data_IF_662431720822
#
_entry.id   IF_662431720822
#
_cell.length_a   1.000
_cell.length_b   1.000
_cell.length_c   1.000
_cell.angle_alpha   90.00
_cell.angle_beta   90.00
_cell.angle_gamma   90.00
#
_symmetry.space_group_name_H-M   'P 1'
#
loop_
_entity.id
_entity.type
_entity.pdbx_description
1 polymer ?
#
# COMPACT_ATOMS: atom_id res chain seq x y z
N UNK A 1 -7.31 -60.51 -62.06
CA UNK A 1 -6.95 -59.59 -61.13
C UNK A 1 -5.61 -59.47 -60.50
N UNK A 2 -4.72 -59.71 -61.43
CA UNK A 2 -4.15 -58.47 -62.59
C UNK A 2 -3.71 -57.20 -61.52
N UNK A 3 -2.35 -56.95 -61.33
CA UNK A 3 -1.24 -56.66 -60.92
C UNK A 3 -1.26 -55.06 -61.14
N UNK A 4 -0.49 -54.34 -60.86
CA UNK A 4 0.72 -54.57 -60.24
C UNK A 4 1.31 -53.41 -58.01
N UNK A 5 2.32 -53.85 -57.76
CA UNK A 5 3.31 -53.06 -57.09
C UNK A 5 4.74 -52.38 -57.84
N UNK A 6 5.64 -51.91 -57.38
CA UNK A 6 5.54 -51.16 -56.43
C UNK A 6 6.36 -49.69 -56.40
N UNK A 7 6.67 -49.00 -55.24
CA UNK A 7 7.78 -47.80 -54.71
C UNK A 7 9.20 -47.54 -55.56
N UNK A 8 9.38 -46.06 -55.93
CA UNK A 8 10.82 -45.62 -56.12
C UNK A 8 10.89 -44.59 -54.41
N UNK A 9 12.24 -44.61 -54.13
CA UNK A 9 13.96 -45.34 -54.23
C UNK A 9 14.63 -44.38 -53.81
N UNK A 10 15.12 -44.87 -52.49
CA UNK A 10 16.80 -45.09 -52.41
C UNK A 10 17.85 -43.30 -52.53
N UNK A 11 17.97 -43.11 -51.21
CA UNK A 11 20.04 -43.20 -51.47
C UNK A 11 20.47 -42.47 -50.28
N UNK A 12 21.53 -42.49 -49.62
CA UNK A 12 22.21 -41.85 -48.56
C UNK A 12 23.38 -41.60 -49.10
N UNK A 13 24.78 -41.13 -47.98
CA UNK A 13 24.31 -40.06 -48.01
C UNK A 13 25.58 -38.54 -47.85
N UNK A 14 25.89 -37.75 -47.43
CA UNK A 14 26.93 -37.06 -46.76
C UNK A 14 26.69 -35.23 -47.15
N UNK A 15 26.90 -34.67 -45.72
CA UNK A 15 27.47 -33.64 -45.03
C UNK A 15 28.40 -33.19 -46.10
N UNK A 16 28.82 -32.27 -46.71
CA UNK A 16 29.65 -30.72 -45.73
C UNK A 16 29.55 -28.92 -47.01
N UNK A 17 29.93 -28.32 -45.85
CA UNK A 17 29.91 -27.00 -45.82
C UNK A 17 30.12 -26.19 -47.25
N UNK A 18 29.29 -25.09 -47.28
CA UNK A 18 29.61 -23.86 -47.61
C UNK A 18 30.06 -23.19 -49.08
N UNK A 19 29.84 -22.37 -49.80
CA UNK A 19 29.56 -20.89 -48.98
C UNK A 19 28.86 -20.00 -50.48
N UNK A 20 28.78 -18.51 -49.84
CA UNK A 20 27.83 -17.28 -50.80
C UNK A 20 26.47 -17.47 -50.88
N UNK A 21 25.75 -16.25 -51.13
CA UNK A 21 26.24 -14.80 -51.50
C UNK A 21 25.18 -14.09 -50.47
N UNK A 22 25.25 -13.60 -49.47
CA UNK A 22 25.52 -11.43 -49.52
C UNK A 22 24.52 -10.76 -50.51
N UNK A 23 24.50 -9.93 -49.79
CA UNK A 23 23.36 -8.37 -49.78
C UNK A 23 22.00 -8.03 -49.62
N UNK A 24 21.85 -7.82 -49.08
CA UNK A 24 21.35 -5.81 -48.18
C UNK A 24 21.81 -6.05 -46.77
N UNK A 25 22.62 -5.59 -46.10
CA UNK A 25 22.52 -3.95 -44.92
C UNK A 25 21.59 -3.74 -44.67
N UNK A 26 21.18 -3.42 -43.21
CA UNK A 26 22.15 -2.23 -42.28
C UNK A 26 21.33 -1.13 -42.38
N UNK A 27 20.39 -1.02 -41.39
CA UNK A 27 19.89 -0.09 -40.65
C UNK A 27 19.21 -0.30 -39.60
N UNK A 28 19.52 -0.59 -38.70
CA UNK A 28 19.45 0.12 -37.15
C UNK A 28 20.23 -0.23 -35.86
N UNK A 29 20.78 -0.43 -36.13
CA UNK A 29 22.27 -1.17 -34.69
C UNK A 29 23.27 -0.61 -34.94
N UNK A 30 23.35 0.78 -34.61
CA UNK A 30 24.65 1.30 -33.92
C UNK A 30 23.98 2.65 -34.02
N UNK A 31 23.66 3.36 -32.19
CA UNK A 31 23.56 4.29 -31.76
C UNK A 31 23.01 4.55 -30.36
N UNK A 32 23.54 3.84 -28.97
CA UNK A 32 24.99 4.30 -28.83
C UNK A 32 24.68 3.60 -27.35
N UNK A 33 25.83 3.38 -27.17
CA UNK A 33 26.18 2.91 -25.69
C UNK A 33 27.65 3.48 -25.72
N UNK A 34 28.23 4.45 -25.05
CA UNK A 34 29.49 4.60 -23.94
C UNK A 34 30.06 5.77 -24.69
N UNK A 35 30.37 6.58 -24.14
CA UNK A 35 31.66 7.19 -23.20
C UNK A 35 31.31 8.71 -22.24
N UNK A 36 31.76 9.02 -21.55
CA UNK A 36 31.68 10.05 -20.10
C UNK A 36 32.31 11.51 -21.18
N UNK A 37 32.01 12.21 -19.86
CA UNK A 37 32.99 13.51 -19.69
C UNK A 37 32.13 14.67 -20.16
N UNK A 38 31.69 15.38 -19.20
CA UNK A 38 31.83 16.90 -19.38
C UNK A 38 31.16 17.65 -18.37
N UNK A 39 31.15 18.05 -17.02
CA UNK A 39 31.39 19.00 -16.29
C UNK A 39 31.27 20.72 -17.18
N UNK A 40 30.54 21.54 -17.21
CA UNK A 40 31.25 22.77 -17.04
C UNK A 40 30.95 23.47 -15.77
N UNK A 41 31.50 24.08 -14.73
CA UNK A 41 31.02 24.94 -13.86
C UNK A 41 31.32 26.31 -13.98
N UNK A 42 30.50 27.42 -13.81
CA UNK A 42 29.84 28.61 -13.75
C UNK A 42 28.87 29.11 -14.57
N UNK A 43 27.65 29.68 -13.50
CA UNK A 43 28.57 31.12 -12.77
C UNK A 43 27.71 31.54 -11.74
N UNK A 44 27.92 31.52 -10.72
CA UNK A 44 27.11 32.63 -9.79
C UNK A 44 26.62 33.52 -10.33
N UNK A 45 25.37 33.59 -9.71
CA UNK A 45 24.68 34.24 -9.51
C UNK A 45 24.14 35.31 -8.16
N UNK A 46 24.58 36.38 -7.79
CA UNK A 46 24.46 37.13 -6.29
C UNK A 46 22.95 37.43 -6.32
N UNK A 47 22.57 37.71 -5.23
CA UNK A 47 20.86 38.14 -5.29
C UNK A 47 20.61 39.96 -5.96
N UNK A 48 20.07 40.04 -6.58
CA UNK A 48 19.25 41.32 -6.79
C UNK A 48 19.08 42.31 -5.61
N UNK A 49 19.46 42.96 -5.13
CA UNK A 49 18.71 43.64 -3.71
C UNK A 49 17.68 43.76 -3.44
N UNK A 50 17.32 44.10 -2.53
CA UNK A 50 15.57 44.65 -1.84
C UNK A 50 15.33 46.20 -2.23
N UNK A 51 14.15 45.71 -2.92
CA UNK A 51 13.17 47.08 -3.55
C UNK A 51 11.87 46.74 -2.35
N UNK A 52 11.91 48.17 -1.98
CA UNK A 52 11.02 48.18 -0.95
C UNK A 52 9.75 48.50 -1.27
N UNK A 53 8.85 47.95 -0.26
CA UNK A 53 7.17 49.15 -0.33
C UNK A 53 6.28 49.00 -1.66
N UNK A 54 4.83 48.93 -1.10
CA UNK A 54 4.07 49.71 0.31
C UNK A 54 3.41 48.55 0.60
N UNK A 55 2.78 48.02 1.64
CA UNK A 55 1.80 47.31 2.28
C UNK A 55 0.55 47.28 2.34
N UNK A 56 -0.24 46.52 1.99
CA UNK A 56 -1.28 45.65 2.05
C UNK A 56 -1.31 44.44 3.09
N UNK A 57 -1.65 45.38 4.15
CA UNK A 57 -1.91 44.04 5.38
C UNK A 57 -3.19 43.27 5.24
N UNK A 58 -2.72 42.48 5.77
CA UNK A 58 -3.87 40.91 6.02
C UNK A 58 -3.51 40.53 7.09
N UNK A 59 -4.15 40.55 8.27
CA UNK A 59 -3.76 40.83 9.86
C UNK A 59 -3.00 39.14 9.95
N UNK A 60 -1.65 39.13 11.00
CA UNK A 60 -1.45 37.58 10.73
C UNK A 60 -1.83 37.15 12.00
N UNK A 61 -2.56 35.65 11.47
CA UNK A 61 -2.78 34.66 12.60
C UNK A 61 -1.63 34.44 13.35
N UNK A 62 -1.91 35.25 14.57
CA UNK A 62 -1.10 34.81 15.62
C UNK A 62 -1.32 33.26 16.20
N UNK A 63 -0.57 32.05 16.06
CA UNK A 63 -0.43 30.97 17.06
C UNK A 63 -0.74 31.38 18.59
N UNK A 64 -1.34 30.98 18.90
CA UNK A 64 -2.17 30.74 20.69
C UNK A 64 -0.64 30.08 21.37
N UNK A 65 -0.49 30.53 22.74
CA UNK A 65 0.88 30.01 23.61
C UNK A 65 0.26 29.00 23.73
N UNK A 66 0.90 27.99 24.02
CA UNK A 66 0.36 26.68 24.91
C UNK A 66 1.07 26.73 26.39
N UNK A 67 -0.15 27.12 27.34
CA UNK A 67 0.07 27.24 28.59
C UNK A 67 -0.35 25.67 28.85
N UNK A 68 0.99 25.19 29.77
CA UNK A 68 1.16 23.70 30.28
C UNK A 68 0.02 23.14 30.95
N UNK A 69 -0.74 22.03 31.25
CA UNK A 69 -1.02 21.64 32.20
C UNK A 69 -1.19 19.70 32.21
N UNK A 70 0.08 18.85 33.14
CA UNK A 70 -0.01 17.83 33.01
C UNK A 70 -1.07 17.38 34.25
N UNK A 71 -1.14 16.09 33.22
CA UNK A 71 -1.23 14.79 34.08
C UNK A 71 -1.46 13.54 32.92
N UNK A 72 -0.37 12.80 33.52
CA UNK A 72 -0.71 11.23 32.80
C UNK A 72 -1.52 10.39 32.84
N UNK A 73 -2.28 9.60 31.81
CA UNK A 73 -2.26 8.30 31.01
C UNK A 73 -1.72 7.49 30.95
N UNK A 74 -1.19 6.89 31.93
CA UNK A 74 -0.09 5.54 31.18
C UNK A 74 -0.64 4.22 30.87
N UNK A 75 -0.89 4.18 29.40
CA UNK A 75 -1.21 3.22 28.72
C UNK A 75 0.51 3.09 27.79
N UNK A 76 1.04 1.76 27.17
CA UNK A 76 2.10 1.51 26.87
C UNK A 76 2.86 2.93 25.82
N UNK A 77 3.51 3.53 26.56
CA UNK A 77 3.71 4.61 25.82
C UNK A 77 5.19 3.71 24.90
N UNK A 78 5.32 4.76 23.97
CA UNK A 78 5.93 4.25 22.36
C UNK A 78 7.27 3.71 23.08
N UNK A 79 7.71 2.76 23.73
CA UNK A 79 9.08 2.40 24.22
C UNK A 79 9.91 1.45 22.88
N UNK A 80 11.13 1.96 23.00
CA UNK A 80 12.05 1.28 21.87
C UNK A 80 12.02 -0.64 22.16
N UNK A 81 12.51 -1.06 20.82
CA UNK A 81 12.25 -2.79 20.75
C UNK A 81 12.71 -3.17 19.85
N UNK A 82 13.40 -4.27 19.75
CA UNK A 82 14.22 -5.35 18.95
C UNK A 82 13.33 -6.18 18.70
N UNK A 83 13.80 -6.47 17.35
CA UNK A 83 12.68 -7.87 16.36
C UNK A 83 14.62 -8.68 16.13
N UNK A 84 14.55 -9.51 15.72
CA UNK A 84 15.38 -10.54 14.87
C UNK A 84 16.22 -9.69 13.92
N UNK A 85 17.46 -9.64 13.76
CA UNK A 85 18.19 -8.62 12.19
C UNK A 85 17.26 -9.31 10.80
N UNK A 86 16.98 -8.48 9.98
CA UNK A 86 15.97 -9.41 9.30
C UNK A 86 17.41 -10.32 8.02
N UNK A 87 16.76 -11.40 7.83
CA UNK A 87 17.50 -11.61 6.49
C UNK A 87 17.96 -10.98 5.65
N UNK A 88 19.19 -11.12 4.50
CA UNK A 88 19.84 -10.03 4.08
C UNK A 88 18.67 -9.76 2.91
N UNK A 89 18.58 -8.29 1.98
CA UNK A 89 17.55 -8.00 1.49
C UNK A 89 17.53 -9.03 -0.05
N UNK A 90 18.60 -9.61 -0.50
CA UNK A 90 18.67 -10.92 -1.13
C UNK A 90 18.47 -12.20 -0.58
N UNK A 91 18.07 -12.14 0.65
CA UNK A 91 17.98 -13.54 1.16
C UNK A 91 16.51 -13.88 0.87
N UNK A 92 16.41 -15.27 0.40
CA UNK A 92 14.99 -15.79 0.07
C UNK A 92 14.25 -16.79 1.39
N UNK A 93 13.50 -16.15 2.40
CA UNK A 93 12.88 -16.65 3.45
C UNK A 93 12.53 -17.97 3.01
N UNK A 94 13.40 -19.02 4.16
CA UNK A 94 12.75 -20.60 3.98
C UNK A 94 12.11 -20.74 5.10
N UNK A 95 12.07 -20.21 6.43
CA UNK A 95 11.62 -20.09 7.50
C UNK A 95 10.76 -19.00 8.55
N UNK A 96 9.57 -19.80 8.68
CA UNK A 96 8.98 -18.89 9.89
C UNK A 96 9.04 -19.31 11.49
N UNK A 97 9.58 -18.52 12.33
CA UNK A 97 9.39 -19.08 13.84
C UNK A 97 8.68 -17.69 14.83
N UNK A 98 7.09 -18.81 14.71
CA UNK A 98 6.37 -18.07 15.48
C UNK A 98 6.65 -17.98 17.05
N UNK A 99 6.31 -16.49 17.76
CA UNK A 99 6.39 -16.43 19.05
C UNK A 99 5.19 -15.53 19.60
N UNK A 100 3.94 -15.67 20.45
CA UNK A 100 3.29 -15.39 21.33
C UNK A 100 4.05 -13.54 21.58
N UNK A 101 3.38 -12.35 22.04
CA UNK A 101 3.90 -11.20 21.95
C UNK A 101 3.26 -11.08 23.14
N UNK A 102 4.11 -10.84 24.72
CA UNK A 102 3.44 -10.00 26.18
C UNK A 102 2.49 -9.27 25.30
N UNK A 103 1.23 -8.99 26.49
CA UNK A 103 0.16 -8.01 25.67
C UNK A 103 1.05 -5.99 26.16
N UNK A 104 2.00 -6.39 26.96
CA UNK A 104 2.74 -4.62 26.75
C UNK A 104 4.08 -4.62 25.93
N UNK A 105 4.09 -5.51 25.22
CA UNK A 105 5.05 -6.12 24.26
C UNK A 105 4.52 -4.21 23.16
N UNK A 106 5.70 -3.20 22.58
CA UNK A 106 5.55 -1.95 22.01
C UNK A 106 5.21 -2.47 20.11
N UNK A 107 5.92 -3.86 19.94
CA UNK A 107 5.50 -4.36 18.89
C UNK A 107 4.22 -4.95 18.46
N UNK A 108 3.50 -4.87 19.47
CA UNK A 108 1.98 -5.40 19.51
C UNK A 108 0.94 -3.33 18.44
N UNK A 109 1.67 -2.46 18.79
CA UNK A 109 1.30 -1.30 18.34
C UNK A 109 1.40 -1.01 16.99
N UNK A 110 2.16 -1.85 16.68
CA UNK A 110 2.57 -1.44 14.84
C UNK A 110 1.63 -2.24 13.99
N UNK A 111 1.30 -1.17 12.99
CA UNK A 111 0.06 -1.13 12.04
C UNK A 111 0.83 -1.29 10.55
N UNK A 112 1.97 -0.69 10.05
CA UNK A 112 2.60 -0.72 9.31
C UNK A 112 4.10 -0.21 9.35
N UNK A 113 4.75 -0.59 8.43
CA UNK A 113 6.38 -0.40 8.30
C UNK A 113 6.54 -0.48 6.55
N UNK A 114 7.49 0.73 6.67
CA UNK A 114 7.71 1.11 5.69
C UNK A 114 9.50 1.24 5.27
N UNK A 115 10.38 0.05 3.99
CA UNK A 115 11.30 0.57 4.00
C UNK A 115 11.97 1.74 3.07
N UNK A 116 12.64 2.81 3.26
CA UNK A 116 13.18 4.06 2.77
C UNK A 116 14.53 3.83 2.83
N UNK A 117 15.71 4.92 2.00
CA UNK A 117 16.75 4.50 1.64
C UNK A 117 17.83 4.72 2.53
N UNK A 118 17.11 5.45 4.11
CA UNK A 118 17.61 5.48 5.26
C UNK A 118 17.62 4.57 6.17
N UNK A 119 16.69 3.53 5.90
CA UNK A 119 16.41 2.04 6.92
C UNK A 119 14.84 2.11 6.58
N UNK A 120 13.77 2.29 8.00
CA UNK A 120 12.64 1.75 8.10
C UNK A 120 11.72 2.37 9.12
N UNK A 121 10.71 2.94 8.33
CA UNK A 121 9.94 3.58 9.62
C UNK A 121 8.45 2.77 9.71
N UNK A 122 8.20 2.68 10.97
CA UNK A 122 6.90 1.75 11.62
C UNK A 122 5.86 3.34 12.00
N UNK A 123 4.58 2.78 11.79
CA UNK A 123 3.78 3.56 12.25
C UNK A 123 2.51 2.94 13.15
N UNK A 124 2.07 3.17 14.47
CA UNK A 124 1.46 2.25 14.90
C UNK A 124 0.11 2.86 15.65
N UNK A 125 -0.47 2.59 16.05
CA UNK A 125 -1.67 2.74 16.58
C UNK A 125 -2.07 2.54 18.12
N UNK A 126 -2.19 3.32 19.16
CA UNK A 126 -2.42 3.01 20.32
C UNK A 126 -4.38 3.10 20.43
N UNK A 127 -5.02 1.96 20.43
CA UNK A 127 -6.61 2.51 21.18
C UNK A 127 -6.71 2.65 22.52
N UNK A 128 -6.03 2.20 22.98
CA UNK A 128 -6.04 2.32 25.02
C UNK A 128 -5.62 3.61 25.15
N UNK A 129 -5.28 4.61 24.21
CA UNK A 129 -4.52 6.05 24.76
C UNK A 129 -5.60 7.11 24.90
N UNK A 130 -5.72 8.17 25.76
CA UNK A 130 -6.84 8.57 26.19
C UNK A 130 -7.37 9.96 24.72
N UNK A 131 -6.15 10.22 24.68
CA UNK A 131 -5.90 10.89 23.20
C UNK A 131 -5.63 9.39 21.55
N UNK A 132 -6.01 9.69 20.98
CA UNK A 132 -5.88 9.23 19.59
C UNK A 132 -4.17 9.48 19.56
N UNK A 133 -3.24 8.27 19.30
CA UNK A 133 -2.34 8.86 19.16
C UNK A 133 -1.48 8.02 18.07
N UNK A 134 -0.74 8.34 16.73
CA UNK A 134 -0.15 7.33 16.11
C UNK A 134 1.69 7.10 16.67
N UNK A 135 1.89 6.17 17.39
CA UNK A 135 3.29 6.63 17.74
C UNK A 135 3.98 5.68 16.43
N UNK A 136 5.58 6.51 16.49
CA UNK A 136 6.66 5.97 15.02
C UNK A 136 7.90 5.22 15.83
N UNK A 137 8.21 4.51 14.97
CA UNK A 137 9.43 4.38 15.19
C UNK A 137 10.13 3.96 14.04
N UNK A 138 11.69 4.71 14.11
CA UNK A 138 12.61 4.73 12.80
C UNK A 138 13.37 2.89 13.27
N UNK A 139 14.47 2.88 12.35
CA UNK A 139 15.52 1.47 12.63
C UNK A 139 16.47 1.83 11.61
N UNK A 140 17.17 1.67 11.70
CA UNK A 140 18.40 1.89 10.29
C UNK A 140 19.21 0.22 9.90
N UNK A 141 18.80 -0.80 10.70
CA UNK A 141 19.10 -1.99 10.42
C UNK A 141 17.67 -3.29 10.44
N UNK A 142 16.46 -2.55 10.73
CA UNK A 142 15.10 -3.04 10.76
C UNK A 142 14.97 -4.42 11.94
N UNK A 143 16.11 -4.29 12.58
CA UNK A 143 16.47 -4.89 13.86
C UNK A 143 15.91 -4.38 15.51
N UNK A 144 16.83 -2.97 15.22
CA UNK A 144 16.45 -1.62 16.70
C UNK A 144 15.86 -1.09 15.98
N UNK A 145 14.57 -0.51 16.81
CA UNK A 145 13.60 0.27 16.37
C UNK A 145 13.54 0.95 17.82
N UNK A 146 13.64 2.20 17.66
CA UNK A 146 13.53 3.35 18.50
C UNK A 146 12.51 4.20 17.94
N UNK A 147 11.74 4.89 19.13
CA UNK A 147 10.69 5.58 19.17
C UNK A 147 10.96 6.28 18.90
N UNK A 148 10.26 7.30 17.46
CA UNK A 148 10.63 8.76 17.82
C UNK A 148 9.57 9.76 18.36
N UNK A 149 10.28 11.18 19.13
CA UNK A 149 9.57 11.84 19.79
C UNK A 149 8.35 12.61 19.32
N UNK A 150 7.16 11.83 19.52
CA UNK A 150 5.73 12.54 19.23
C UNK A 150 5.39 14.03 19.87
N UNK A 151 4.69 14.79 19.14
CA UNK A 151 4.10 16.31 19.76
C UNK A 151 4.90 17.02 20.34
N UNK A 152 6.21 17.36 19.46
CA UNK A 152 6.73 18.52 19.21
C UNK A 152 6.60 18.85 17.95
N UNK A 153 7.71 20.62 18.80
CA UNK A 153 7.93 21.34 17.27
C UNK A 153 8.99 21.09 15.93
N UNK A 154 9.29 20.08 16.22
CA UNK A 154 10.37 19.81 15.15
C UNK A 154 9.81 18.46 14.72
N UNK A 155 8.61 17.50 15.50
CA UNK A 155 8.00 16.35 15.07
C UNK A 155 6.87 16.13 15.58
N UNK A 156 6.00 16.61 14.31
CA UNK A 156 4.67 16.68 14.53
C UNK A 156 4.04 16.80 15.79
N UNK A 157 2.99 18.04 15.38
CA UNK A 157 2.58 18.74 16.55
C UNK A 157 1.43 17.99 17.27
N UNK A 158 1.23 18.55 18.23
CA UNK A 158 0.14 17.94 19.31
C UNK A 158 -1.17 17.66 19.23
N UNK A 159 -2.00 16.45 18.79
CA UNK A 159 -3.07 16.23 18.49
C UNK A 159 -3.61 16.03 17.08
N UNK A 160 -2.61 15.59 16.03
CA UNK A 160 -2.13 15.09 15.05
C UNK A 160 -2.44 13.69 15.10
N UNK A 161 -2.76 12.97 14.00
CA UNK A 161 -2.17 11.53 14.12
C UNK A 161 -2.11 11.79 12.43
N UNK A 162 -0.67 10.70 12.11
CA UNK A 162 -0.73 10.34 10.64
C UNK A 162 -1.29 9.47 10.12
N UNK A 163 -1.82 9.68 8.86
CA UNK A 163 -2.71 9.08 8.23
C UNK A 163 -1.54 8.44 7.21
N UNK A 164 -0.77 8.88 6.69
CA UNK A 164 0.40 8.07 5.41
C UNK A 164 1.51 8.77 5.78
N UNK A 165 2.88 8.28 5.50
CA UNK A 165 3.81 7.80 5.27
C UNK A 165 4.67 7.59 4.05
N UNK A 166 4.86 8.06 2.96
CA UNK A 166 5.73 7.39 1.54
C UNK A 166 7.20 7.77 1.36
N UNK A 167 7.98 7.21 0.95
CA UNK A 167 9.02 7.58 0.46
C UNK A 167 8.94 8.46 -0.82
N UNK A 168 9.89 9.67 -0.97
CA UNK A 168 10.39 10.72 -2.17
C UNK A 168 11.79 10.27 -2.36
N UNK A 169 12.05 10.90 -3.45
CA UNK A 169 13.91 10.88 -3.93
C UNK A 169 14.51 11.62 -2.97
N UNK A 170 14.07 13.19 -2.08
CA UNK A 170 14.59 13.60 -1.14
C UNK A 170 14.66 13.21 0.26
N UNK A 171 13.64 12.23 0.40
CA UNK A 171 13.65 11.42 1.89
C UNK A 171 12.04 10.89 2.00
N UNK A 172 11.82 11.42 3.13
CA UNK A 172 9.91 10.95 3.48
C UNK A 172 8.78 12.15 3.64
N UNK A 173 8.07 11.84 3.38
CA UNK A 173 6.95 12.80 3.28
C UNK A 173 5.70 12.23 3.84
N UNK A 174 4.82 12.89 5.50
CA UNK A 174 4.14 12.79 6.21
C UNK A 174 2.87 13.19 5.73
N UNK A 175 1.85 12.73 5.98
CA UNK A 175 0.57 13.52 5.76
C UNK A 175 -0.20 13.24 7.77
N UNK A 176 -0.70 14.46 8.18
CA UNK A 176 -1.03 13.94 9.42
C UNK A 176 -2.55 14.90 9.44
N UNK A 177 -3.81 14.60 9.71
CA UNK A 177 -4.64 15.29 10.32
C UNK A 177 -5.25 15.32 11.84
N UNK A 178 -6.06 16.63 11.90
CA UNK A 178 -6.07 16.80 13.78
C UNK A 178 -7.15 15.84 14.11
N UNK A 179 -7.10 15.03 15.39
CA UNK A 179 -7.82 14.05 15.95
C UNK A 179 -8.95 15.16 16.63
N UNK A 180 -10.16 15.30 16.56
CA UNK A 180 -10.96 15.89 16.74
C UNK A 180 -11.65 14.94 18.78
N UNK A 181 -10.82 15.84 19.82
CA UNK A 181 -11.92 15.31 20.94
C UNK A 181 -13.15 15.87 21.33
N UNK A 182 -13.64 15.92 20.53
CA UNK A 182 -15.40 16.42 20.29
C UNK A 182 -16.05 15.26 20.03
N UNK A 183 -15.43 14.42 19.79
CA UNK A 183 -15.94 13.03 19.53
C UNK A 183 -16.32 11.85 20.32
N UNK A 184 -16.28 12.41 21.28
CA UNK A 184 -16.57 11.11 22.69
C UNK A 184 -17.66 10.44 22.48
N UNK A 185 -18.67 10.41 21.78
CA UNK A 185 -19.86 9.71 21.36
C UNK A 185 -19.80 9.06 19.68
N UNK A 186 -20.46 8.03 20.32
CA UNK A 186 -20.59 7.44 18.69
C UNK A 186 -21.20 7.56 17.68
N UNK A 187 -21.59 8.80 17.41
CA UNK A 187 -22.58 9.42 16.58
C UNK A 187 -21.07 10.50 15.73
N UNK A 188 -19.86 10.18 15.72
CA UNK A 188 -19.22 11.45 15.02
C UNK A 188 -19.00 10.86 13.91
N UNK A 189 -19.09 11.45 12.52
CA UNK A 189 -18.77 10.95 10.80
C UNK A 189 -17.24 10.51 10.71
N UNK A 190 -16.60 11.35 11.55
CA UNK A 190 -15.20 11.06 11.16
C UNK A 190 -14.30 11.42 12.28
N UNK A 191 -13.50 10.98 12.99
CA UNK A 191 -12.55 11.41 14.20
C UNK A 191 -11.33 12.52 13.55
N UNK A 192 -11.32 12.82 12.49
CA UNK A 192 -10.15 14.26 12.08
C UNK A 192 -10.84 14.98 11.45
N UNK A 193 -10.41 15.85 11.07
CA UNK A 193 -10.55 17.12 11.11
C UNK A 193 -9.40 17.80 10.17
N UNK A 194 -10.05 18.79 9.26
CA UNK A 194 -8.91 19.48 8.72
C UNK A 194 -8.34 20.49 9.50
N UNK A 195 -7.02 21.05 9.37
CA UNK A 195 -6.37 20.63 8.00
C UNK A 195 -5.74 19.99 7.73
N UNK A 196 -5.40 19.39 6.28
CA UNK A 196 -4.14 18.03 6.65
C UNK A 196 -3.05 19.00 6.60
N UNK A 197 -2.14 18.31 6.57
CA UNK A 197 -0.44 19.12 6.80
C UNK A 197 0.13 17.94 6.58
N UNK A 198 1.34 18.54 5.50
CA UNK A 198 1.96 17.73 4.79
C UNK A 198 3.58 17.93 5.41
N UNK A 199 4.32 16.97 5.64
CA UNK A 199 5.65 16.96 6.57
C UNK A 199 6.51 16.25 6.00
N UNK A 200 7.90 16.77 5.66
CA UNK A 200 9.15 16.31 4.79
C UNK A 200 9.86 15.98 6.10
N UNK A 201 10.74 14.81 5.88
CA UNK A 201 11.74 14.40 6.42
C UNK A 201 13.42 13.94 5.46
N UNK A 202 14.44 14.54 5.76
CA UNK A 202 15.28 13.51 4.79
C UNK A 202 16.34 12.38 5.60
N UNK A 203 15.63 12.27 7.20
CA UNK A 203 16.59 11.52 8.21
C UNK A 203 15.58 10.51 9.02
N UNK A 204 14.10 10.65 8.63
CA UNK A 204 12.97 10.07 9.09
C UNK A 204 12.78 10.58 11.24
N UNK A 205 13.88 11.71 11.49
CA UNK A 205 14.02 11.74 12.80
C UNK A 205 13.10 13.04 13.10
N UNK A 206 13.92 14.15 11.69
CA UNK A 206 13.58 15.70 12.15
C UNK A 206 12.70 15.95 10.90
N UNK A 207 11.54 16.33 11.09
CA UNK A 207 10.29 16.35 10.22
C UNK A 207 10.10 18.35 10.62
N UNK A 208 9.72 18.64 9.31
CA UNK A 208 9.52 20.05 8.51
C UNK A 208 7.97 20.01 8.62
N UNK A 209 6.94 20.47 8.81
CA UNK A 209 6.18 20.94 8.43
C UNK A 209 6.27 21.79 7.54
N UNK A 210 4.75 21.88 6.49
CA UNK A 210 4.78 22.24 5.01
C UNK A 210 3.19 22.74 5.46
N UNK A 211 2.84 24.02 4.29
CA UNK A 211 1.41 24.06 4.24
C UNK A 211 0.11 23.10 3.93
N UNK A 212 -0.84 23.38 4.17
CA UNK A 212 -1.83 22.47 4.46
C UNK A 212 -2.19 22.20 3.04
N UNK A 213 -2.13 21.10 3.07
CA UNK A 213 -2.96 20.00 1.64
C UNK A 213 -4.30 20.22 1.22
N UNK A 214 -4.75 21.27 0.38
CA UNK A 214 -6.13 21.69 0.08
C UNK A 214 -7.16 20.83 -0.46
N UNK A 215 -7.22 19.76 0.66
CA UNK A 215 -7.82 18.62 0.48
C UNK A 215 -9.45 18.43 0.84
N UNK A 216 -9.96 19.73 1.17
CA UNK A 216 -11.18 19.78 2.33
C UNK A 216 -12.03 20.25 1.48
N UNK A 217 -13.37 19.17 1.92
CA UNK A 217 -14.48 19.50 1.52
C UNK A 217 -15.07 19.63 3.47
N UNK A 218 -15.58 20.26 3.20
CA UNK A 218 -17.04 20.13 4.80
C UNK A 218 -17.66 18.84 4.24
N UNK A 219 -17.36 17.96 5.23
CA UNK A 219 -18.27 16.50 5.40
C UNK A 219 -19.96 16.62 5.39
N UNK A 220 -20.59 15.90 5.28
CA UNK A 220 -22.18 16.03 5.44
C UNK A 220 -22.54 14.81 6.01
N UNK A 221 -21.52 13.88 5.68
CA UNK A 221 -21.94 12.57 6.01
C UNK A 221 -20.81 11.58 5.61
N UNK A 222 -20.29 10.16 6.53
CA UNK A 222 -19.15 9.17 5.91
C UNK A 222 -18.23 9.71 7.01
N UNK A 223 -17.37 8.71 7.45
CA UNK A 223 -15.89 8.59 7.92
C UNK A 223 -15.36 9.05 6.80
N UNK A 224 -14.02 10.05 6.38
CA UNK A 224 -13.26 9.91 5.57
C UNK A 224 -12.07 9.47 5.90
N UNK A 225 -11.23 8.75 5.14
CA UNK A 225 -9.56 8.91 5.31
C UNK A 225 -8.83 8.92 4.06
N UNK A 226 -8.01 9.62 4.35
CA UNK A 226 -6.85 9.91 2.97
C UNK A 226 -5.99 8.95 3.05
N UNK A 227 -5.88 8.49 1.84
CA UNK A 227 -4.97 7.18 0.71
C UNK A 227 -3.95 8.26 0.42
N UNK A 228 -2.64 7.93 1.18
CA UNK A 228 -1.19 8.31 0.03
C UNK A 228 -0.39 6.87 -0.77
N UNK A 229 -0.20 7.58 -2.29
CA UNK A 229 0.93 6.98 -2.71
C UNK A 229 1.88 7.39 -3.69
N UNK A 230 2.83 7.15 -3.52
CA UNK A 230 4.09 7.07 -3.61
C UNK A 230 4.10 6.32 -5.24
N UNK A 231 4.88 6.59 -6.27
CA UNK A 231 5.01 5.90 -7.58
C UNK A 231 6.13 7.13 -8.76
N UNK A 232 6.30 6.61 -9.78
CA UNK A 232 7.46 7.53 -10.90
C UNK A 232 6.82 8.79 -11.15
N UNK A 233 5.88 8.85 -10.43
CA UNK A 233 5.88 10.66 -11.22
C UNK A 233 5.41 11.84 -9.74
N UNK A 234 5.70 11.01 -8.61
CA UNK A 234 6.16 11.60 -7.05
C UNK A 234 4.72 10.94 -5.99
N UNK A 235 4.08 11.57 -5.43
CA UNK A 235 2.76 10.98 -4.78
C UNK A 235 1.65 11.84 -5.20
N UNK A 236 0.55 10.75 -4.87
CA UNK A 236 -0.68 11.36 -4.99
C UNK A 236 -1.33 11.20 -3.94
N UNK A 237 -1.89 12.32 -3.30
CA UNK A 237 -3.08 12.07 -1.84
C UNK A 237 -4.37 11.96 -2.24
N UNK A 238 -5.54 11.20 -1.95
CA UNK A 238 -6.87 11.54 -2.70
C UNK A 238 -8.04 11.20 -0.78
N UNK A 239 -8.59 11.67 -1.19
CA UNK A 239 -10.31 11.39 -0.24
C UNK A 239 -10.75 10.23 -0.74
N UNK A 240 -11.07 9.34 0.40
CA UNK A 240 -12.14 8.09 0.09
C UNK A 240 -13.34 8.13 -0.17
N UNK A 241 -14.44 9.25 -0.75
CA UNK A 241 -15.65 9.32 -0.61
C UNK A 241 -16.19 10.00 -2.28
N UNK A 242 -17.54 9.87 -1.95
CA UNK A 242 -17.96 9.88 -3.21
C UNK A 242 -17.50 11.33 -4.65
N UNK A 243 -17.50 12.19 -3.49
CA UNK A 243 -16.66 13.47 -4.46
C UNK A 243 -15.14 13.59 -4.11
N UNK A 244 -13.99 12.37 -4.53
CA UNK A 244 -12.99 11.88 -4.04
C UNK A 244 -11.85 13.44 -4.56
N UNK A 245 -11.82 14.29 -3.48
CA UNK A 245 -10.79 15.22 -4.14
C UNK A 245 -8.98 14.23 -4.08
N UNK A 246 -8.12 14.91 -4.95
CA UNK A 246 -6.88 14.39 -5.47
C UNK A 246 -5.82 15.73 -5.28
N UNK A 247 -4.96 15.43 -4.63
CA UNK A 247 -3.57 16.23 -4.66
C UNK A 247 -2.52 15.39 -5.22
N UNK A 248 -1.37 16.07 -5.91
CA UNK A 248 -0.11 15.67 -6.49
C UNK A 248 0.34 16.61 -5.95
N UNK A 249 2.11 15.80 -5.77
CA UNK A 249 3.31 16.55 -5.45
C UNK A 249 4.37 15.97 -5.83
N UNK A 250 6.06 16.56 -6.11
CA UNK A 250 6.80 15.72 -6.17
C UNK A 250 7.56 15.33 -5.15
N UNK A 251 7.53 16.27 -4.24
CA UNK A 251 8.53 16.37 -3.10
C UNK A 251 7.59 16.50 -1.80
N UNK A 252 6.72 16.61 -1.80
CA UNK A 252 5.99 17.05 -0.40
C UNK A 252 5.61 18.07 0.10
N UNK A 253 6.29 19.29 -0.65
CA UNK A 253 5.93 20.20 -0.05
C UNK A 253 5.46 21.16 -0.98
N UNK A 254 5.07 20.99 -2.21
CA UNK A 254 4.45 21.68 -3.20
C UNK A 254 3.49 20.71 -3.61
N UNK A 255 1.85 21.29 -3.17
CA UNK A 255 0.65 20.37 -2.88
C UNK A 255 -0.08 20.93 -4.38
N UNK A 256 0.01 20.06 -5.67
CA UNK A 256 -0.93 21.06 -6.42
C UNK A 256 -2.74 20.10 -6.45
N UNK A 257 -3.12 20.63 -5.91
CA UNK A 257 -5.02 19.97 -5.92
C UNK A 257 -5.04 19.73 -7.39
N UNK A 258 -5.92 19.07 -7.35
CA UNK A 258 -6.50 18.49 -8.98
C UNK A 258 -7.42 18.74 -9.01
N UNK A 259 -8.64 19.01 -10.58
CA UNK A 259 -9.60 19.62 -10.48
C UNK A 259 -10.45 18.63 -10.14
N UNK A 260 -11.97 18.95 -9.93
CA UNK A 260 -13.17 18.11 -9.37
C UNK A 260 -13.39 17.49 -10.61
N UNK A 261 -13.85 16.07 -10.36
CA UNK A 261 -14.02 15.27 -11.50
C UNK A 261 -12.22 14.71 -12.30
N UNK A 262 -11.85 14.40 -11.73
CA UNK A 262 -10.13 14.04 -11.66
C UNK A 262 -10.52 12.54 -11.57
N UNK A 263 -11.38 11.94 -10.38
CA UNK A 263 -12.01 10.80 -10.55
C UNK A 263 -13.29 11.01 -11.32
N UNK A 264 -13.89 9.76 -11.87
CA UNK A 264 -15.29 9.64 -12.33
C UNK A 264 -16.28 10.06 -11.26
N UNK A 265 -16.84 10.53 -11.34
CA UNK A 265 -18.04 11.01 -10.34
C UNK A 265 -18.66 9.64 -9.47
N UNK A 266 -19.22 8.69 -10.58
CA UNK A 266 -19.58 7.80 -10.09
C UNK A 266 -18.32 6.75 -9.02
N UNK A 267 -16.72 7.12 -8.92
CA UNK A 267 -16.02 6.23 -8.44
C UNK A 267 -16.29 6.63 -7.31
N UNK A 268 -15.80 5.87 -6.49
CA UNK A 268 -15.96 6.10 -4.50
C UNK A 268 -14.22 4.95 -4.71
N UNK A 269 -13.13 5.80 -4.30
CA UNK A 269 -11.97 5.38 -3.94
C UNK A 269 -12.05 4.54 -2.63
N UNK A 270 -11.57 3.33 -2.58
CA UNK A 270 -11.10 2.87 -1.11
C UNK A 270 -9.73 2.70 -0.96
N UNK A 271 -8.74 2.40 -1.63
CA UNK A 271 -7.60 2.18 -1.58
C UNK A 271 -6.66 3.02 -2.66
N UNK A 272 -5.60 3.44 -3.05
CA UNK A 272 -4.09 4.10 -3.58
C UNK A 272 -2.89 3.51 -3.27
N UNK A 273 -2.68 2.69 -4.60
CA UNK A 273 -1.29 2.20 -4.18
C UNK A 273 -0.42 2.76 -5.69
N UNK A 274 0.88 3.10 -5.61
CA UNK A 274 1.90 3.12 -6.71
C UNK A 274 2.16 1.83 -7.23
N UNK A 275 2.94 1.89 -8.40
CA UNK A 275 3.50 0.69 -9.36
C UNK A 275 4.63 1.24 -9.91
N UNK A 276 5.69 0.64 -10.25
CA UNK A 276 6.42 0.84 -10.79
C UNK A 276 6.39 1.48 -12.18
N UNK A 277 4.88 1.35 -12.95
CA UNK A 277 4.86 2.24 -13.86
C UNK A 277 3.49 3.01 -13.92
N UNK A 278 3.23 3.97 -12.43
CA UNK A 278 2.03 4.54 -12.21
C UNK A 278 1.28 4.62 -11.19
N UNK A 279 0.30 4.99 -10.98
CA UNK A 279 -0.43 4.64 -9.94
C UNK A 279 -2.10 4.02 -10.25
N UNK A 280 -2.93 3.16 -9.11
CA UNK A 280 -3.57 2.39 -9.05
C UNK A 280 -4.44 2.75 -7.93
N UNK A 281 -6.10 3.39 -8.57
CA UNK A 281 -7.24 3.36 -7.34
C UNK A 281 -7.98 2.28 -7.59
N UNK A 282 -8.45 2.17 -6.28
CA UNK A 282 -9.20 0.82 -6.40
C UNK A 282 -10.45 1.15 -4.99
N UNK A 283 -11.54 0.76 -5.65
CA UNK A 283 -12.67 1.10 -4.91
C UNK A 283 -14.11 -0.03 -5.81
N UNK A 284 -15.20 1.35 -5.69
CA UNK A 284 -16.53 0.94 -6.43
C UNK A 284 -17.03 1.83 -7.16
N UNK A 285 -17.48 1.30 -8.23
CA UNK A 285 -18.60 2.11 -9.29
C UNK A 285 -19.88 2.33 -9.01
N UNK A 286 -20.52 2.95 -8.64
CA UNK A 286 -22.07 3.70 -8.47
C UNK A 286 -22.67 3.67 -9.64
N UNK A 287 -23.24 2.61 -10.46
CA UNK A 287 -23.72 2.35 -11.59
C UNK A 287 -25.21 2.27 -11.25
N UNK A 288 -25.94 3.01 -10.04
CA UNK A 288 -27.39 2.75 -9.70
C UNK A 288 -27.41 3.16 -8.37
N UNK A 289 -28.73 3.34 -7.88
CA UNK A 289 -29.04 3.83 -6.31
C UNK A 289 -29.10 2.29 -5.68
N UNK A 290 -28.79 1.61 -6.58
CA UNK A 290 -28.86 -0.27 -5.87
C UNK A 290 -27.90 -1.16 -6.35
N UNK A 291 -26.44 -0.41 -7.22
CA UNK A 291 -25.61 -1.00 -7.99
C UNK A 291 -24.48 -0.96 -7.64
N UNK A 292 -23.74 -1.20 -7.23
CA UNK A 292 -22.44 -0.88 -6.92
C UNK A 292 -21.24 -2.24 -7.53
N UNK A 293 -20.41 -2.01 -8.75
CA UNK A 293 -19.60 -2.82 -8.86
C UNK A 293 -17.78 -2.49 -8.59
N UNK A 294 -17.52 -3.74 -7.91
CA UNK A 294 -15.72 -3.05 -7.85
C UNK A 294 -14.94 -2.46 -8.93
N UNK A 295 -14.12 -2.09 -9.02
CA UNK A 295 -13.34 -0.97 -9.83
C UNK A 295 -12.17 -0.94 -9.06
N UNK A 296 -11.33 -0.99 -10.42
CA UNK A 296 -9.75 -0.17 -10.21
C UNK A 296 -9.68 1.08 -11.60
N UNK A 297 -8.93 2.20 -11.55
CA UNK A 297 -8.47 3.30 -12.15
C UNK A 297 -6.59 2.79 -11.96
N UNK A 298 -6.83 2.91 -13.47
CA UNK A 298 -5.03 3.39 -13.60
C UNK A 298 -4.89 4.69 -14.16
N UNK A 299 -3.66 5.11 -13.42
CA UNK A 299 -2.95 6.47 -14.15
C UNK A 299 -1.08 6.76 -14.22
N UNK A 300 -0.90 7.08 -15.05
CA UNK A 300 0.65 6.84 -15.20
C UNK A 300 1.72 8.20 -14.56
N UNK A 301 0.46 9.17 -14.23
CA UNK A 301 0.92 10.09 -13.99
C UNK A 301 0.13 10.82 -12.31
N UNK A 302 -0.70 10.53 -11.73
CA UNK A 302 -1.37 10.52 -11.08
C UNK A 302 -2.75 11.56 -11.41
N UNK A 303 -2.31 11.97 -12.27
CA UNK A 303 -3.88 13.20 -12.62
C UNK A 303 -4.64 12.79 -13.92
N UNK A 304 -4.24 11.56 -14.98
CA UNK A 304 -5.51 11.32 -15.78
C UNK A 304 -5.62 10.04 -15.69
N UNK A 305 -6.62 9.55 -14.92
CA UNK A 305 -7.18 8.61 -14.61
C UNK A 305 -8.28 7.60 -15.81
N UNK A 306 -7.98 6.60 -15.93
CA UNK A 306 -8.50 5.36 -16.85
C UNK A 306 -9.01 4.28 -16.17
N UNK A 307 -10.58 4.23 -16.59
CA UNK A 307 -10.61 2.91 -16.17
C UNK A 307 -10.25 2.05 -16.82
N UNK A 308 -9.87 0.77 -16.01
CA UNK A 308 -9.64 -0.35 -16.09
C UNK A 308 -10.88 -1.47 -17.04
N UNK A 309 -10.77 -2.45 -17.44
CA UNK A 309 -12.10 -2.97 -17.97
C UNK A 309 -12.69 -3.47 -16.34
N UNK A 310 -14.10 -3.58 -16.12
CA UNK A 310 -14.72 -4.02 -15.20
C UNK A 310 -14.22 -5.30 -14.61
N UNK A 311 -14.07 -5.31 -13.70
CA UNK A 311 -13.25 -6.37 -12.91
C UNK A 311 -13.83 -7.43 -12.90
N UNK A 312 -13.62 -9.01 -13.28
CA UNK A 312 -14.21 -9.81 -13.77
C UNK A 312 -14.81 -10.57 -12.90
N UNK A 313 -16.36 -10.78 -12.35
CA UNK A 313 -16.98 -11.12 -11.97
C UNK A 313 -16.47 -11.94 -11.05
N UNK A 314 -16.08 -12.60 -9.75
CA UNK A 314 -15.67 -13.97 -8.88
C UNK A 314 -16.53 -15.21 -9.62
N UNK A 315 -15.98 -15.83 -10.55
CA UNK A 315 -17.07 -16.97 -10.82
C UNK A 315 -17.84 -17.58 -9.60
N UNK A 316 -18.81 -17.67 -9.02
CA UNK A 316 -19.70 -18.13 -8.04
C UNK A 316 -19.40 -19.78 -8.39
N UNK A 317 -18.91 -20.31 -7.04
CA UNK A 317 -19.54 -21.97 -7.05
C UNK A 317 -20.86 -22.25 -6.86
N UNK A 318 -21.10 -23.13 -7.77
CA UNK A 318 -22.72 -23.31 -8.46
C UNK A 318 -24.00 -23.03 -7.29
N UNK A 319 -23.41 -22.86 -5.75
CA UNK A 319 -24.28 -23.39 -4.81
C UNK A 319 -25.50 -22.24 -4.53
N UNK A 320 -25.40 -21.47 -4.78
CA UNK A 320 -26.82 -20.42 -4.59
C UNK A 320 -27.90 -20.88 -5.41
N UNK A 321 -29.34 -21.50 -5.16
CA UNK A 321 -29.96 -21.31 -6.31
C UNK A 321 -30.57 -20.20 -7.05
N UNK A 322 -30.70 -20.03 -7.97
CA UNK A 322 -31.11 -18.81 -8.84
C UNK A 322 -32.03 -18.02 -8.07
N UNK A 323 -31.70 -16.50 -8.42
CA UNK A 323 -32.53 -15.70 -8.32
C UNK A 323 -31.60 -14.49 -8.71
N UNK A 324 -31.79 -13.88 -9.67
CA UNK A 324 -31.63 -12.45 -10.39
C UNK A 324 -31.05 -11.66 -9.37
N UNK A 325 -29.73 -11.40 -9.70
CA UNK A 325 -28.99 -9.94 -9.22
C UNK A 325 -27.49 -10.27 -9.34
N UNK A 326 -27.14 -9.09 -10.04
CA UNK A 326 -25.61 -8.45 -10.31
C UNK A 326 -24.87 -8.84 -8.51
N UNK A 327 -24.21 -9.44 -8.30
CA UNK A 327 -23.62 -9.42 -7.14
C UNK A 327 -22.85 -8.09 -6.28
N UNK A 328 -23.32 -7.20 -5.54
CA UNK A 328 -23.02 -5.66 -5.19
C UNK A 328 -21.59 -6.29 -4.92
N UNK A 329 -20.22 -5.25 -5.18
CA UNK A 329 -18.85 -5.55 -4.77
C UNK A 329 -17.80 -4.24 -4.60
N UNK A 330 -17.00 -4.63 -4.31
CA UNK A 330 -16.52 -3.17 -3.93
C UNK A 330 -14.59 -3.45 -3.81
N UNK A 331 -13.43 -3.22 -4.46
CA UNK A 331 -12.22 -3.75 -3.83
C UNK A 331 -12.43 -2.52 -2.74
N UNK A 332 -11.37 -3.50 -1.58
CA UNK A 332 -11.42 -2.87 -0.35
C UNK A 332 -9.81 -2.46 -0.25
N UNK A 333 -8.64 -3.20 -1.02
CA UNK A 333 -7.35 -3.04 -1.03
C UNK A 333 -6.89 -3.66 -2.05
N UNK A 334 -5.57 -2.79 -2.01
CA UNK A 334 -4.46 -3.61 -3.07
C UNK A 334 -3.06 -3.86 -2.01
N UNK A 335 -2.94 -5.33 -2.82
CA UNK A 335 -1.16 -5.25 -2.20
C UNK A 335 -0.40 -5.69 -3.49
N UNK A 336 0.84 -5.33 -3.35
CA UNK A 336 1.96 -5.39 -4.62
C UNK A 336 2.98 -6.29 -3.85
N UNK A 337 3.59 -6.89 -4.71
CA UNK A 337 5.16 -7.03 -4.65
C UNK A 337 5.49 -6.80 -6.15
N UNK A 338 7.01 -7.58 -5.99
CA UNK A 338 7.65 -7.07 -7.37
C UNK A 338 7.60 -7.08 -8.85
N UNK A 339 6.52 -7.88 -8.58
CA UNK A 339 6.27 -9.30 -10.20
C UNK A 339 4.54 -9.25 -10.44
N UNK A 340 3.61 -8.62 -9.53
CA UNK A 340 2.49 -8.91 -9.47
C UNK A 340 1.64 -7.87 -8.54
N UNK A 341 0.35 -7.55 -8.66
CA UNK A 341 -0.49 -6.71 -8.11
C UNK A 341 -2.12 -8.17 -7.38
N UNK A 342 -2.36 -7.93 -6.31
CA UNK A 342 -3.69 -8.55 -5.91
C UNK A 342 -4.57 -7.69 -5.32
N UNK A 343 -5.63 -7.14 -5.96
CA UNK A 343 -6.61 -6.31 -5.41
C UNK A 343 -7.52 -7.40 -4.55
N UNK A 344 -7.92 -6.98 -3.39
CA UNK A 344 -9.19 -7.48 -2.12
C UNK A 344 -10.05 -6.60 -2.24
N UNK A 345 -11.32 -7.74 -2.94
CA UNK A 345 -12.55 -6.83 -2.15
C UNK A 345 -13.50 -7.59 -1.71
N UNK A 346 -14.94 -6.69 -1.67
CA UNK A 346 -16.30 -7.96 -1.04
C UNK A 346 -17.08 -7.42 -1.61
N UNK A 347 -17.59 -8.66 -1.61
CA UNK A 347 -19.47 -8.73 -1.82
C UNK A 347 -20.34 -7.86 -0.69
N UNK A 348 -21.11 -6.88 -1.03
CA UNK A 348 -21.34 -5.58 -0.23
C UNK A 348 -22.71 -6.58 0.56
N UNK A 349 -23.57 -7.69 -0.22
CA UNK A 349 -25.03 -7.93 0.37
C UNK A 349 -24.28 -8.77 1.68
N UNK A 350 -24.95 -9.01 2.55
CA UNK A 350 -24.29 -10.25 3.47
C UNK A 350 -25.55 -11.59 2.79
N UNK A 351 -24.59 -12.86 2.99
CA UNK A 351 -23.58 -12.82 4.05
C UNK A 351 -22.60 -12.78 2.80
N UNK A 352 -21.77 -11.19 2.92
CA UNK A 352 -20.44 -11.37 1.60
C UNK A 352 -19.39 -12.16 1.60
N UNK A 353 -18.59 -12.42 0.31
CA UNK A 353 -17.65 -13.18 0.06
C UNK A 353 -16.77 -12.33 0.12
N UNK A 354 -15.33 -12.53 0.77
CA UNK A 354 -14.13 -11.57 -0.37
C UNK A 354 -13.63 -12.34 -1.38
N UNK A 355 -13.03 -11.38 -2.61
CA UNK A 355 -13.14 -11.38 -4.08
C UNK A 355 -11.56 -10.96 -3.97
N UNK A 356 -11.04 -11.64 -5.04
CA UNK A 356 -9.28 -11.69 -5.38
C UNK A 356 -9.22 -11.54 -7.03
N UNK A 357 -8.64 -10.51 -7.43
CA UNK A 357 -8.38 -10.03 -8.67
C UNK A 357 -6.80 -10.13 -8.59
N UNK A 358 -5.76 -10.65 -9.80
CA UNK A 358 -4.36 -10.20 -9.98
C UNK A 358 -4.65 -9.77 -11.45
N UNK A 359 -3.76 -8.97 -10.91
CA UNK A 359 -2.89 -8.39 -12.29
C UNK A 359 -1.65 -8.05 -12.29
N UNK A 360 -0.73 -7.93 -13.44
CA UNK A 360 0.63 -8.25 -13.13
C UNK A 360 1.28 -6.27 -14.02
N UNK A 361 0.26 -5.39 -14.68
CA UNK A 361 0.40 -4.17 -14.73
C UNK A 361 -0.82 -2.86 -14.19
N UNK A 362 -1.74 -3.59 -13.17
CA UNK A 362 -2.59 -2.79 -12.65
C UNK A 362 -4.00 -2.62 -13.88
N UNK A 363 -3.66 -2.30 -15.17
CA UNK A 363 -5.05 -2.09 -16.27
C UNK A 363 -5.55 -3.13 -16.50
N UNK A 364 -4.90 -4.62 -16.50
CA UNK A 364 -5.52 -6.02 -16.92
C UNK A 364 -5.91 -7.13 -15.63
N UNK A 365 -7.14 -7.55 -15.60
CA UNK A 365 -7.56 -7.94 -14.16
C UNK A 365 -7.93 -9.66 -14.40
N UNK A 366 -7.26 -10.37 -13.92
CA UNK A 366 -7.69 -11.59 -13.53
C UNK A 366 -8.47 -12.49 -12.48
N UNK A 367 -9.69 -12.91 -12.75
CA UNK A 367 -10.55 -13.35 -11.26
C UNK A 367 -9.55 -14.13 -10.58
N UNK A 368 -9.37 -14.75 -9.53
CA UNK A 368 -9.08 -15.58 -8.44
C UNK A 368 -10.19 -16.22 -7.61
N UNK A 369 -10.75 -17.28 -8.01
CA UNK A 369 -12.51 -17.59 -7.36
C UNK A 369 -12.19 -18.30 -6.02
N UNK A 370 -10.88 -18.93 -6.34
CA UNK A 370 -10.71 -20.11 -4.81
C UNK A 370 -9.20 -19.23 -4.04
N UNK A 371 -8.33 -18.28 -4.73
CA UNK A 371 -6.93 -17.81 -4.14
C UNK A 371 -6.44 -18.23 -3.12
N UNK A 372 -5.39 -19.62 -3.73
CA UNK A 372 -4.48 -20.14 -2.87
C UNK A 372 -4.09 -19.62 -2.68
N UNK A 373 -2.90 -19.23 -1.53
CA UNK A 373 -3.41 -20.15 -0.17
C UNK A 373 -4.12 -19.86 0.82
N UNK A 374 -4.92 -18.96 0.38
CA UNK A 374 -5.68 -18.30 1.52
C UNK A 374 -7.22 -18.85 1.26
N UNK A 375 -7.88 -19.12 -0.02
CA UNK A 375 -8.82 -19.67 -0.18
C UNK A 375 -10.48 -19.29 0.74
N UNK A 376 -11.01 -19.55 0.96
CA UNK A 376 -12.48 -19.58 1.55
C UNK A 376 -12.94 -20.40 3.07
N UNK A 377 -12.80 -20.19 4.33
CA UNK A 377 -13.35 -20.69 5.39
C UNK A 377 -14.55 -19.98 5.64
N UNK A 378 -15.26 -21.17 5.95
CA UNK A 378 -17.02 -21.64 5.99
C UNK A 378 -16.51 -20.90 7.35
N UNK A 379 -17.15 -19.31 7.87
CA UNK A 379 -17.77 -18.99 9.45
C UNK A 379 -18.93 -19.89 10.14
N UNK A 380 -18.33 -20.38 11.72
CA UNK A 380 -19.48 -20.50 12.95
C UNK A 380 -20.94 -19.82 12.19
N UNK A 381 -21.43 -19.39 11.74
CA UNK A 381 -22.74 -19.00 11.60
C UNK A 381 -23.44 -19.02 10.51
N UNK A 382 -24.97 -18.82 10.90
CA UNK A 382 -25.54 -18.27 9.24
C UNK A 382 -25.85 -16.78 8.80
N UNK A 383 -25.17 -15.87 9.80
CA UNK A 383 -24.71 -14.51 9.19
C UNK A 383 -23.75 -13.99 8.65
N UNK A 384 -22.29 -14.51 8.40
CA UNK A 384 -21.17 -14.77 8.39
C UNK A 384 -20.85 -15.33 7.16
N UNK A 385 -20.52 -13.95 6.42
CA UNK A 385 -19.52 -14.38 4.81
C UNK A 385 -18.72 -15.63 4.87
N UNK A 386 -18.39 -15.82 3.15
CA UNK A 386 -17.05 -16.20 2.99
C UNK A 386 -16.04 -15.30 3.59
N UNK A 387 -14.96 -15.93 4.04
CA UNK A 387 -14.00 -14.88 4.85
C UNK A 387 -12.74 -15.87 3.98
N UNK A 388 -11.45 -14.99 4.14
CA UNK A 388 -10.08 -15.28 4.14
C UNK A 388 -9.67 -15.83 4.83
N UNK A 389 -9.31 -17.90 4.77
CA UNK A 389 -8.71 -18.29 5.69
C UNK A 389 -7.19 -17.83 6.07
N UNK A 390 -7.04 -16.72 6.60
CA UNK A 390 -5.38 -16.08 7.02
C UNK A 390 -5.74 -14.43 6.42
N UNK A 391 -4.91 -13.90 6.09
CA UNK A 391 -4.35 -12.61 5.69
C UNK A 391 -3.26 -12.32 4.77
N UNK A 392 -3.41 -11.35 4.09
CA UNK A 392 -2.13 -11.12 3.09
C UNK A 392 -1.58 -9.56 3.13
N UNK A 393 -0.41 -9.93 2.95
CA UNK A 393 0.41 -8.63 3.10
C UNK A 393 1.57 -7.96 2.04
N UNK A 394 2.51 -7.53 2.23
CA UNK A 394 3.17 -7.12 0.86
C UNK A 394 4.07 -5.47 1.18
N UNK A 395 5.12 -5.71 1.00
CA UNK A 395 6.32 -4.69 1.10
C UNK A 395 6.65 -3.54 -0.23
N UNK A 396 6.11 -4.52 -1.21
CA UNK A 396 6.56 -4.09 -2.82
C UNK A 396 7.76 -4.81 -3.25
N UNK A 397 8.59 -5.84 -2.52
CA UNK A 397 8.81 -6.66 -3.29
C UNK A 397 8.48 -8.10 -3.31
N UNK A 398 7.65 -8.31 -1.95
CA UNK A 398 7.24 -10.00 -1.54
C UNK A 398 5.47 -9.78 -1.20
N UNK A 399 5.02 -10.73 -1.33
CA UNK A 399 3.80 -10.54 -0.83
C UNK A 399 3.73 -12.17 0.06
N UNK A 400 3.17 -11.82 1.61
CA UNK A 400 3.13 -12.66 2.21
C UNK A 400 1.59 -13.22 2.16
N UNK A 401 1.35 -14.29 2.56
CA UNK A 401 -0.04 -14.64 2.55
C UNK A 401 0.16 -15.53 4.30
N UNK A 402 -0.49 -15.23 5.03
CA UNK A 402 -0.48 -16.21 6.40
C UNK A 402 -2.01 -16.51 6.54
N UNK A 403 -1.59 -18.19 6.77
CA UNK A 403 -2.85 -19.22 7.32
C UNK A 403 -2.92 -18.99 8.74
N UNK A 404 -3.93 -19.11 9.68
CA UNK A 404 -4.04 -19.74 11.10
C UNK A 404 -4.58 -21.38 11.21
N UNK A 405 -4.68 -21.68 12.59
CA UNK A 405 -5.71 -22.91 12.51
C UNK A 405 -5.18 -24.49 12.45
N UNK A 406 -6.17 -25.12 11.70
CA UNK A 406 -5.33 -26.26 11.63
C UNK A 406 -4.82 -26.86 10.25
N UNK A 407 -4.57 -26.01 9.74
CA UNK A 407 -4.14 -25.63 8.10
C UNK A 407 -2.85 -24.84 7.85
N UNK A 408 -2.16 -24.00 9.64
CA UNK A 408 -1.34 -23.02 9.35
C UNK A 408 -0.40 -23.18 8.26
N UNK A 409 -0.29 -21.85 7.97
CA UNK A 409 0.70 -22.06 7.30
C UNK A 409 1.01 -20.41 6.41
N UNK A 410 2.73 -20.32 6.12
CA UNK A 410 3.00 -19.10 5.33
C UNK A 410 3.51 -19.57 4.34
N UNK A 411 3.17 -18.79 3.42
CA UNK A 411 3.56 -18.65 1.96
C UNK A 411 4.10 -17.50 0.90
N UNK A 412 5.06 -17.17 0.53
CA UNK A 412 5.82 -16.14 0.35
C UNK A 412 5.64 -16.08 -1.39
N UNK A 413 5.23 -15.33 -2.12
CA UNK A 413 5.11 -15.13 -3.87
C UNK A 413 6.01 -13.50 -4.14
N UNK A 414 6.19 -13.51 -4.98
CA UNK A 414 6.78 -12.21 -5.62
C UNK A 414 5.46 -11.93 -6.99
N UNK A 415 5.01 -12.42 -7.11
CA UNK A 415 3.59 -12.09 -8.03
C UNK A 415 1.84 -12.36 -7.55
N UNK A 416 2.44 -12.86 -6.49
CA UNK A 416 0.58 -13.62 -5.78
C UNK A 416 0.56 -14.55 -6.80
N UNK A 417 0.99 -15.52 -7.81
CA UNK A 417 0.11 -16.50 -8.02
C UNK A 417 1.08 -17.69 -7.95
N UNK A 418 2.28 -17.68 -8.07
CA UNK A 418 2.95 -18.64 -7.34
C UNK A 418 3.49 -18.23 -6.29
N UNK A 419 3.03 -19.97 -5.59
CA UNK A 419 3.42 -19.35 -3.87
C UNK A 419 4.20 -20.93 -3.61
N UNK A 420 5.24 -20.27 -2.69
CA UNK A 420 5.99 -21.12 -1.64
C UNK A 420 6.01 -21.40 -0.94
N UNK A 421 5.52 -22.48 -0.05
CA UNK A 421 5.20 -22.59 1.49
C UNK A 421 6.37 -22.69 2.22
N UNK A 422 6.64 -21.93 3.27
CA UNK A 422 7.71 -21.61 4.03
C UNK A 422 7.45 -22.94 5.47
N UNK A 423 8.66 -23.08 5.84
CA UNK A 423 8.97 -23.72 7.07
C UNK A 423 7.96 -23.60 8.05
N UNK A 424 7.50 -23.90 8.59
CA UNK A 424 6.61 -22.86 10.14
C UNK A 424 6.85 -24.15 11.51
N UNK A 425 7.47 -23.01 12.33
CA UNK A 425 7.58 -23.60 13.94
C UNK A 425 6.74 -22.87 14.73
N UNK A 426 5.96 -23.34 15.86
CA UNK A 426 5.29 -22.55 16.68
C UNK A 426 3.96 -22.67 16.59
N UNK A 427 3.24 -21.83 17.22
CA UNK A 427 1.77 -21.92 17.41
C UNK A 427 1.29 -20.71 17.07
N UNK A 428 0.82 -20.62 15.54
CA UNK A 428 0.36 -19.34 15.51
C UNK A 428 -1.28 -19.36 15.65
N UNK A 429 -1.71 -17.78 15.63
CA UNK A 429 -2.84 -17.52 16.06
C UNK A 429 -4.23 -18.40 14.84
N UNK A 430 -5.47 -18.83 15.72
CA UNK A 430 -5.95 -19.54 14.90
C UNK A 430 -6.50 -19.09 14.07
N UNK A 431 -7.10 -17.60 14.62
CA UNK A 431 -7.79 -16.69 13.29
C UNK A 431 -6.85 -15.50 13.72
N UNK A 432 -7.01 -14.26 12.51
CA UNK A 432 -6.62 -13.50 11.55
C UNK A 432 -7.28 -12.18 11.49
N UNK A 433 -6.99 -11.14 12.57
CA UNK A 433 -7.98 -9.82 12.46
C UNK A 433 -6.83 -8.55 11.44
N UNK A 434 -5.43 -9.26 11.55
CA UNK A 434 -4.44 -7.98 11.24
C UNK A 434 -3.59 -8.79 11.05
N UNK A 435 -2.72 -8.09 10.43
CA UNK A 435 -1.50 -8.70 9.59
C UNK A 435 -0.35 -7.08 9.32
N UNK A 436 0.75 -7.35 9.69
CA UNK A 436 1.93 -6.30 9.18
C UNK A 436 3.08 -7.50 8.90
N UNK A 437 3.55 -6.84 7.81
CA UNK A 437 4.79 -7.40 7.45
C UNK A 437 5.71 -6.18 7.74
N UNK A 438 7.24 -6.99 8.76
CA UNK A 438 8.43 -6.19 9.03
C UNK A 438 9.51 -6.82 8.01
N UNK A 439 10.43 -6.09 7.91
CA UNK A 439 11.87 -6.28 7.42
C UNK A 439 12.21 -8.02 7.94
N UNK A 440 12.27 -8.32 9.28
CA UNK A 440 12.44 -9.73 9.53
C UNK A 440 11.57 -10.25 10.35
N UNK A 441 10.40 -10.22 9.64
CA UNK A 441 8.95 -11.40 10.09
C UNK A 441 7.65 -10.12 9.99
N UNK A 442 6.36 -11.27 10.62
CA UNK A 442 5.02 -10.93 10.35
C UNK A 442 4.56 -10.90 11.75
N UNK A 443 3.93 -9.70 11.77
CA UNK A 443 2.90 -9.58 12.78
C UNK A 443 1.85 -10.25 12.72
N UNK A 444 0.93 -10.83 13.42
CA UNK A 444 -0.21 -11.10 13.17
C UNK A 444 -1.08 -10.94 14.96
N UNK A 445 -2.42 -10.49 14.32
CA UNK A 445 -3.18 -10.17 15.72
C UNK A 445 -4.40 -11.11 15.50
N UNK A 446 -5.56 -11.43 16.07
CA UNK A 446 -6.88 -11.63 16.25
C UNK A 446 -7.68 -10.65 17.01
N UNK A 447 -6.57 -9.92 17.34
CA UNK A 447 -7.92 -8.50 18.10
C UNK A 447 -7.96 -8.64 19.51
N UNK A 448 -7.15 -9.95 20.29
CA UNK A 448 -7.37 -10.51 21.60
C UNK A 448 -5.40 -10.21 22.01
N UNK A 449 -4.85 -11.02 21.25
CA UNK A 449 -3.62 -11.47 21.52
C UNK A 449 -2.55 -10.93 20.43
N UNK A 450 -1.54 -10.79 19.90
CA UNK A 450 -0.37 -10.84 18.89
C UNK A 450 0.58 -11.55 19.27
N UNK A 451 1.32 -12.24 17.82
CA UNK A 451 2.32 -12.68 17.16
C UNK A 451 3.35 -12.39 16.56
N UNK A 452 4.28 -12.81 16.97
CA UNK A 452 5.06 -11.95 15.43
C UNK A 452 6.08 -13.24 15.21
N UNK A 453 6.25 -13.90 14.04
CA UNK A 453 6.38 -14.84 13.18
C UNK A 453 7.81 -14.58 12.92
N UNK A 454 8.86 -14.97 13.29
CA UNK A 454 10.72 -14.19 13.02
C UNK A 454 10.72 -15.07 11.56
N UNK A 455 11.34 -14.40 10.65
CA UNK A 455 11.70 -15.05 9.49
C UNK A 455 13.27 -15.46 9.09
N UNK A 456 13.41 -16.70 9.01
CA UNK A 456 14.72 -17.13 8.33
C UNK A 456 15.06 -16.90 7.07
N UNK A 457 16.31 -16.73 6.60
CA UNK A 457 16.91 -16.81 5.35
C UNK A 457 18.12 -18.52 5.44
N UNK A 458 18.05 -18.53 3.65
CA UNK A 458 18.83 -19.63 3.46
C UNK A 458 20.12 -18.49 2.96
#
# INVERSE_FOLDING_TARGET
>A
MIEPSPEPGRLVPADPSGPRASVVVALLVATFVGIALAKPWGTQVLPPASSAQPSGGIAGTTLPPVTGQSAAPRGPVADAFTIASPPAASAVWSAVRWRRLEPRDPLNLVRSALRWRGGFIALGWDPSATETSTPIWTSRDGSHWEPLPFNTSTTFWPGVAVVGIAEVPSGLVALTERVRTDCTSTSCISPYAPPVVSWTSPDARSWTPHVAVALERALTTGAVQMVLATGPAGLVAATNNPTSLAATSLDGVDWHVLPNGTFPKQFVINDLRGTATGYMAGGLWVTGHTHWDAAALWSADGRTWTQSPPLPAASTPATVPNGSGHTLSAVTSFVSGEGGLIAVGREIVAPGRTLWWHSSDGKAWLSLPAYPPLGPIPCPGQSCGLQPDGALVADGERLIAVRGGRDAGVWISADGKAWRRLTVTGDPPQQTTQAVLLPGGVLLSDGATTWYGEAAGE
#
